data_IF_147942133591
#
_entry.id   IF_147942133591
#
_cell.length_a   1.000
_cell.length_b   1.000
_cell.length_c   1.000
_cell.angle_alpha   90.00
_cell.angle_beta   90.00
_cell.angle_gamma   90.00
#
_symmetry.space_group_name_H-M   'P 1'
#
loop_
_entity.id
_entity.type
_entity.pdbx_description
1 polymer ?
#
# COMPACT_ATOMS: atom_id res chain seq x y z
N UNK A 1 -39.58 -8.86 -6.53
CA UNK A 1 -39.74 -8.14 -7.85
C UNK A 1 -39.02 -6.87 -8.12
N UNK A 2 -39.52 -6.15 -7.18
CA UNK A 2 -38.61 -4.47 -7.14
C UNK A 2 -37.30 -4.64 -6.43
N UNK A 3 -36.87 -3.53 -7.45
CA UNK A 3 -35.49 -3.10 -6.28
C UNK A 3 -35.45 -2.79 -5.16
N UNK A 4 -36.51 -2.10 -4.98
CA UNK A 4 -37.07 -1.64 -3.80
C UNK A 4 -37.27 -2.39 -2.79
N UNK A 5 -37.94 -4.10 -3.26
CA UNK A 5 -38.07 -5.00 -2.27
C UNK A 5 -36.76 -6.00 -1.73
N UNK A 6 -35.80 -6.10 -2.91
CA UNK A 6 -34.56 -6.20 -3.06
C UNK A 6 -33.98 -5.52 -1.68
N UNK A 7 -33.89 -4.46 -2.20
CA UNK A 7 -33.21 -3.59 -0.98
C UNK A 7 -33.53 -3.80 0.53
N UNK A 8 -34.77 -3.69 0.75
CA UNK A 8 -35.47 -4.24 1.91
C UNK A 8 -35.45 -5.49 2.43
N UNK A 9 -35.23 -6.51 1.57
CA UNK A 9 -34.38 -7.71 2.27
C UNK A 9 -33.12 -7.98 2.44
N UNK A 10 -32.36 -7.06 1.40
CA UNK A 10 -31.04 -7.61 2.41
C UNK A 10 -30.77 -6.67 3.24
N UNK A 11 -31.71 -5.36 4.00
CA UNK A 11 -30.77 -4.55 4.71
C UNK A 11 -31.55 -4.94 5.80
N UNK A 12 -32.97 -5.60 6.02
CA UNK A 12 -33.61 -6.22 6.95
C UNK A 12 -32.96 -7.36 7.81
N UNK A 13 -32.90 -7.59 8.94
CA UNK A 13 -32.82 -9.00 10.12
C UNK A 13 -33.94 -9.49 9.57
N UNK A 14 -33.79 -10.89 8.80
CA UNK A 14 -34.93 -11.97 8.60
C UNK A 14 -35.27 -12.59 9.72
N UNK A 15 -34.16 -13.16 10.53
CA UNK A 15 -34.49 -13.87 11.93
C UNK A 15 -34.03 -13.86 13.13
N UNK A 16 -34.28 -14.46 14.14
CA UNK A 16 -34.29 -13.85 15.61
C UNK A 16 -32.71 -14.42 15.78
N UNK A 17 -32.32 -15.16 15.13
CA UNK A 17 -30.90 -16.42 15.42
C UNK A 17 -29.93 -15.41 14.74
N UNK A 18 -29.16 -14.56 15.46
CA UNK A 18 -28.12 -14.38 14.94
C UNK A 18 -27.15 -15.06 13.39
N UNK A 19 -26.53 -14.23 12.45
CA UNK A 19 -26.00 -15.30 11.77
C UNK A 19 -27.01 -16.63 10.56
N UNK A 20 -28.06 -16.63 11.04
CA UNK A 20 -29.14 -17.74 10.12
C UNK A 20 -29.85 -17.11 9.23
N UNK A 21 -30.10 -17.08 7.85
CA UNK A 21 -30.21 -16.55 6.99
C UNK A 21 -29.81 -15.38 6.63
N UNK A 22 -29.07 -14.88 7.02
CA UNK A 22 -27.85 -13.31 6.83
C UNK A 22 -28.55 -13.50 4.66
N UNK A 23 -28.50 -11.95 5.02
CA UNK A 23 -28.89 -11.74 3.78
C UNK A 23 -28.08 -10.69 3.27
N UNK A 24 -27.33 -10.25 2.47
CA UNK A 24 -26.47 -9.26 1.73
C UNK A 24 -26.94 -8.89 0.38
N UNK A 25 -26.64 -7.67 -0.43
CA UNK A 25 -26.72 -7.73 -1.50
C UNK A 25 -26.02 -8.28 -2.28
N UNK A 26 -26.75 -8.92 -3.47
CA UNK A 26 -25.93 -9.71 -4.39
C UNK A 26 -25.14 -8.94 -5.27
N UNK A 27 -23.68 -9.35 -5.42
CA UNK A 27 -22.90 -8.64 -6.13
C UNK A 27 -23.43 -8.98 -7.82
N UNK A 28 -22.64 -8.26 -9.13
CA UNK A 28 -22.80 -8.76 -9.98
C UNK A 28 -22.43 -10.11 -10.43
N UNK A 29 -23.08 -10.64 -11.55
CA UNK A 29 -22.66 -12.34 -12.11
C UNK A 29 -21.24 -12.67 -12.27
N UNK A 30 -20.51 -11.33 -13.04
CA UNK A 30 -19.06 -11.70 -13.26
C UNK A 30 -18.38 -11.14 -12.16
N UNK A 31 -18.67 -10.68 -11.34
CA UNK A 31 -18.14 -10.59 -10.15
C UNK A 31 -18.04 -11.57 -8.78
N UNK A 32 -19.17 -12.38 -9.48
CA UNK A 32 -19.00 -13.46 -8.11
C UNK A 32 -17.81 -14.59 -8.24
N UNK A 33 -17.55 -14.92 -7.28
CA UNK A 33 -16.17 -16.28 -7.26
C UNK A 33 -16.83 -16.98 -6.87
N UNK A 34 -17.13 -18.04 -7.66
CA UNK A 34 -18.05 -19.76 -7.92
C UNK A 34 -17.10 -20.42 -7.27
N UNK A 35 -15.57 -20.31 -7.51
CA UNK A 35 -14.88 -21.97 -6.56
C UNK A 35 -14.61 -21.36 -5.02
N UNK A 36 -14.90 -19.85 -4.60
CA UNK A 36 -14.76 -19.83 -3.44
C UNK A 36 -16.69 -20.08 -2.55
N UNK A 37 -17.77 -19.57 -3.55
CA UNK A 37 -18.92 -19.79 -2.73
C UNK A 37 -19.30 -21.50 -3.11
N UNK A 38 -19.19 -22.41 -4.09
CA UNK A 38 -19.30 -23.64 -3.69
C UNK A 38 -18.02 -24.27 -2.80
N UNK A 39 -17.50 -23.46 -2.34
CA UNK A 39 -16.08 -24.16 -1.68
C UNK A 39 -17.17 -25.52 -0.17
N UNK A 40 -16.55 -26.68 -0.44
CA UNK A 40 -17.22 -27.28 1.18
C UNK A 40 -16.37 -26.40 2.31
N UNK A 41 -17.23 -26.87 2.81
CA UNK A 41 -17.19 -26.12 4.57
C UNK A 41 -17.25 -24.74 4.73
N UNK A 42 -17.92 -23.44 3.78
CA UNK A 42 -17.79 -21.96 3.83
C UNK A 42 -19.11 -22.19 4.86
N UNK A 43 -20.40 -22.97 4.66
CA UNK A 43 -21.60 -23.25 5.78
C UNK A 43 -20.82 -23.28 7.47
N UNK A 44 -20.29 -23.81 7.55
CA UNK A 44 -19.33 -24.28 8.61
C UNK A 44 -18.73 -22.91 9.14
N UNK A 45 -19.61 -21.58 10.11
CA UNK A 45 -18.97 -20.63 10.96
C UNK A 45 -17.68 -21.20 11.43
N UNK A 46 -17.36 -22.19 12.00
CA UNK A 46 -15.90 -22.36 12.49
C UNK A 46 -14.80 -22.23 11.67
N UNK A 47 -15.15 -23.51 10.61
CA UNK A 47 -14.08 -23.46 9.16
C UNK A 47 -13.97 -22.31 8.97
N UNK A 48 -14.68 -21.35 8.39
CA UNK A 48 -14.82 -19.83 8.10
C UNK A 48 -13.83 -18.87 8.81
N UNK A 49 -14.10 -19.40 9.77
CA UNK A 49 -13.11 -18.17 11.05
C UNK A 49 -11.52 -18.29 11.55
N UNK A 50 -11.89 -20.18 11.15
CA UNK A 50 -10.41 -20.31 11.09
C UNK A 50 -9.62 -20.31 10.24
N UNK A 51 -10.26 -20.09 8.90
CA UNK A 51 -9.60 -19.65 7.52
C UNK A 51 -9.11 -17.94 7.93
N UNK A 52 -9.83 -17.17 8.15
CA UNK A 52 -9.64 -16.13 8.25
C UNK A 52 -8.61 -15.89 9.01
N UNK A 53 -8.64 -16.07 10.35
CA UNK A 53 -7.46 -16.20 11.58
C UNK A 53 -6.19 -16.75 11.05
N UNK A 54 -6.36 -18.22 10.40
CA UNK A 54 -5.01 -18.48 9.80
C UNK A 54 -4.24 -17.35 8.25
N UNK A 55 -5.37 -16.93 7.89
CA UNK A 55 -4.75 -15.91 6.84
C UNK A 55 -4.55 -14.00 7.78
N UNK A 56 -4.95 -14.23 8.61
CA UNK A 56 -4.62 -12.60 9.44
C UNK A 56 -3.28 -13.25 10.16
N UNK A 57 -3.16 -14.42 10.87
CA UNK A 57 -1.71 -14.69 11.20
C UNK A 57 -0.41 -14.58 10.42
N UNK A 58 -0.73 -14.96 8.92
CA UNK A 58 -0.25 -15.26 7.65
C UNK A 58 0.22 -13.60 7.38
N UNK A 59 -0.87 -12.58 7.48
CA UNK A 59 -0.58 -11.46 6.63
C UNK A 59 0.28 -10.92 8.23
N UNK A 60 0.17 -10.78 9.47
CA UNK A 60 0.76 -10.56 10.12
C UNK A 60 2.66 -11.42 10.48
N UNK A 61 2.81 -12.59 10.52
CA UNK A 61 4.17 -12.79 9.92
C UNK A 61 4.93 -12.11 8.47
N UNK A 62 3.88 -12.07 7.97
CA UNK A 62 4.45 -11.44 6.57
C UNK A 62 4.46 -10.03 6.83
N UNK A 63 4.28 -9.32 7.19
CA UNK A 63 4.43 -7.98 7.96
C UNK A 63 5.63 -8.16 8.56
N UNK A 64 6.34 -8.95 9.97
CA UNK A 64 7.04 -9.05 10.43
C UNK A 64 8.31 -9.27 9.63
N UNK A 65 8.24 -10.48 8.56
CA UNK A 65 8.95 -10.65 8.06
C UNK A 65 9.71 -9.61 6.80
N UNK A 66 8.69 -8.95 6.44
CA UNK A 66 8.96 -8.17 5.30
C UNK A 66 9.73 -7.04 6.66
N UNK A 67 10.21 -6.45 7.65
CA UNK A 67 11.33 -6.08 8.50
C UNK A 67 12.44 -6.29 8.27
N UNK A 68 12.80 -7.29 7.53
CA UNK A 68 14.54 -8.02 7.80
C UNK A 68 14.98 -7.84 6.21
N UNK A 69 14.17 -7.25 5.08
CA UNK A 69 14.84 -7.28 3.92
C UNK A 69 15.02 -5.65 3.78
N UNK A 70 13.50 -4.88 4.49
CA UNK A 70 14.05 -3.21 4.31
C UNK A 70 15.01 -2.88 5.29
N UNK A 71 15.51 -3.74 6.39
CA UNK A 71 16.04 -2.86 7.15
C UNK A 71 17.31 -3.44 6.64
N UNK A 72 17.54 -4.30 5.83
CA UNK A 72 18.64 -4.74 4.82
C UNK A 72 18.92 -3.46 3.68
N UNK A 73 17.69 -2.80 3.25
CA UNK A 73 18.01 -1.95 2.02
C UNK A 73 18.26 -0.52 2.76
N UNK A 74 17.86 -0.23 4.14
CA UNK A 74 17.95 0.50 5.31
C UNK A 74 19.57 1.29 5.06
N UNK A 75 20.12 -0.21 5.52
CA UNK A 75 21.64 -0.35 6.18
C UNK A 75 22.28 -0.07 4.58
N UNK A 76 21.68 -0.05 3.39
CA UNK A 76 22.12 0.37 2.04
C UNK A 76 22.42 1.79 2.15
N UNK A 77 21.19 2.26 2.52
CA UNK A 77 21.48 4.23 2.43
C UNK A 77 22.53 4.72 3.07
N UNK A 78 23.46 4.04 4.10
CA UNK A 78 24.10 4.40 4.65
C UNK A 78 25.40 4.13 4.35
N UNK A 79 25.74 3.91 2.66
CA UNK A 79 26.87 3.14 1.93
C UNK A 79 28.32 3.40 2.93
N UNK A 80 28.64 4.76 3.23
CA UNK A 80 29.86 5.36 4.39
C UNK A 80 30.42 4.12 5.23
N UNK A 81 28.67 3.68 5.93
CA UNK A 81 28.96 2.71 7.37
C UNK A 81 29.35 1.31 6.47
N UNK A 82 28.42 0.62 5.61
CA UNK A 82 28.75 0.12 5.07
C UNK A 82 29.92 -0.51 4.31
N UNK A 83 30.95 0.81 3.89
CA UNK A 83 31.84 0.37 3.22
C UNK A 83 32.96 -0.26 3.97
N UNK A 84 32.78 0.25 5.06
CA UNK A 84 33.83 -0.44 6.68
C UNK A 84 33.80 -1.97 6.52
N UNK A 85 32.64 -2.29 6.35
CA UNK A 85 31.84 -3.62 6.76
C UNK A 85 32.32 -4.59 5.55
N UNK A 86 32.06 -3.92 4.09
CA UNK A 86 32.23 -5.06 2.55
C UNK A 86 33.15 -3.66 2.24
N UNK A 87 34.49 -4.66 1.68
CA UNK A 87 35.58 -3.61 1.21
C UNK A 87 35.29 -3.49 -0.57
N UNK A 88 33.85 -4.44 -0.89
CA UNK A 88 33.92 -4.38 -2.53
C UNK A 88 33.26 -2.81 -2.58
N UNK A 89 32.33 -2.21 -1.75
CA UNK A 89 31.79 -1.21 -2.04
C UNK A 89 32.77 0.33 -1.77
N UNK A 90 33.74 -0.04 -1.07
CA UNK A 90 35.21 1.16 -1.33
C UNK A 90 35.27 1.35 -2.95
N UNK A 91 35.49 0.57 -3.72
CA UNK A 91 35.70 0.50 -4.94
C UNK A 91 35.59 1.15 -6.01
N UNK A 92 33.60 1.02 -5.64
CA UNK A 92 32.68 1.94 -6.23
C UNK A 92 32.62 3.52 -5.62
N UNK A 93 32.85 3.79 -4.50
CA UNK A 93 32.46 5.09 -4.10
C UNK A 93 33.77 5.86 -4.39
N UNK A 94 35.45 5.27 -4.99
CA UNK A 94 36.11 5.65 -5.66
C UNK A 94 36.51 6.17 -6.84
N UNK A 95 35.07 5.93 -7.81
CA UNK A 95 35.82 5.84 -8.94
C UNK A 95 34.67 7.35 -9.48
N UNK A 96 33.37 8.05 -9.21
CA UNK A 96 33.31 9.45 -9.54
C UNK A 96 31.95 9.67 -8.68
N UNK A 97 31.38 10.85 -8.78
CA UNK A 97 30.72 11.96 -7.65
C UNK A 97 29.37 11.41 -8.02
N UNK A 98 29.11 11.35 -9.63
CA UNK A 98 27.83 11.01 -10.09
C UNK A 98 27.44 9.43 -9.65
N UNK A 99 28.21 8.60 -10.23
CA UNK A 99 27.82 6.79 -9.28
C UNK A 99 27.87 6.80 -8.02
N UNK A 100 28.37 7.65 -7.00
CA UNK A 100 28.15 7.98 -5.90
C UNK A 100 26.87 8.11 -5.17
N UNK A 101 26.47 9.23 -5.79
CA UNK A 101 25.07 9.90 -5.52
C UNK A 101 24.18 9.49 -6.08
N UNK A 102 23.90 8.61 -7.16
CA UNK A 102 23.18 7.35 -7.86
C UNK A 102 22.87 6.40 -6.62
N UNK A 103 23.99 5.51 -6.01
CA UNK A 103 24.14 4.23 -5.26
C UNK A 103 23.72 4.81 -3.85
N UNK A 104 24.13 6.03 -3.29
CA UNK A 104 23.64 6.39 -2.09
C UNK A 104 22.17 6.68 -2.14
N UNK A 105 21.51 7.82 -3.29
CA UNK A 105 20.15 8.45 -3.27
C UNK A 105 18.77 6.91 -3.73
N UNK A 106 19.10 7.10 -5.18
CA UNK A 106 18.75 5.86 -6.07
C UNK A 106 18.82 4.78 -6.16
N UNK A 107 19.90 4.47 -5.78
CA UNK A 107 19.68 2.44 -5.52
C UNK A 107 18.48 2.60 -4.31
N UNK A 108 19.00 3.05 -3.30
CA UNK A 108 17.90 2.19 -2.00
C UNK A 108 16.84 2.40 -2.24
N UNK A 109 15.71 3.71 -2.83
CA UNK A 109 14.48 4.02 -3.37
C UNK A 109 13.96 3.25 -4.73
N UNK A 110 15.21 2.43 -5.48
CA UNK A 110 14.80 1.63 -6.49
C UNK A 110 14.77 0.69 -5.83
N UNK A 111 15.56 -0.50 -4.95
CA UNK A 111 15.32 -0.89 -4.27
C UNK A 111 13.79 -1.73 -3.49
N UNK A 112 13.65 -0.42 -2.62
CA UNK A 112 12.55 -0.25 -1.75
C UNK A 112 11.47 -0.60 -2.87
N UNK A 113 10.75 0.11 -3.75
CA UNK A 113 9.85 0.21 -4.67
C UNK A 113 9.62 -1.08 -5.81
N UNK A 114 10.84 -1.65 -5.71
CA UNK A 114 10.71 -3.13 -6.50
C UNK A 114 10.39 -3.92 -5.64
N UNK A 115 10.50 -3.91 -4.65
CA UNK A 115 10.68 -5.38 -3.21
C UNK A 115 9.27 -4.80 -3.33
N UNK A 116 8.72 -3.97 -3.24
CA UNK A 116 7.15 -3.24 -2.73
C UNK A 116 6.29 -3.73 -3.58
N UNK A 117 6.77 -3.93 -5.38
CA UNK A 117 5.81 -3.96 -6.03
C UNK A 117 5.40 -5.27 -6.04
N UNK A 118 6.30 -6.62 -5.22
CA UNK A 118 5.78 -7.74 -5.23
C UNK A 118 5.00 -8.14 -4.45
N UNK A 119 4.73 -7.08 -3.47
CA UNK A 119 3.62 -7.64 -2.24
C UNK A 119 2.22 -7.76 -2.73
N UNK A 120 1.79 -6.80 -3.12
CA UNK A 120 0.10 -6.94 -3.82
C UNK A 120 0.24 -8.69 -4.26
N UNK A 121 0.70 -8.52 -5.46
CA UNK A 121 0.49 -10.33 -5.34
C UNK A 121 0.81 -11.04 -4.39
N UNK A 122 1.36 -11.45 -3.67
CA UNK A 122 1.77 -11.93 -2.07
C UNK A 122 0.37 -12.34 -1.81
N UNK A 123 0.29 -11.19 -1.30
CA UNK A 123 -1.17 -10.51 -0.63
C UNK A 123 -2.54 -10.89 -0.88
N UNK A 124 -2.33 -10.90 -2.56
CA UNK A 124 -3.94 -11.03 -2.86
C UNK A 124 -3.72 -13.01 -3.00
N UNK A 125 -2.53 -13.43 -3.40
CA UNK A 125 -2.81 -15.00 -2.91
C UNK A 125 -2.96 -15.01 -2.28
N UNK A 126 -2.04 -15.07 -0.62
CA UNK A 126 -2.90 -15.67 0.57
C UNK A 126 -4.08 -15.10 1.05
N UNK A 127 -4.60 -14.21 0.44
CA UNK A 127 -6.21 -13.17 0.78
C UNK A 127 -7.14 -14.32 -0.42
N UNK A 128 -6.46 -14.92 -1.29
CA UNK A 128 -7.55 -15.68 -2.15
C UNK A 128 -8.23 -17.19 -1.60
N UNK A 129 -7.70 -17.54 -0.21
CA UNK A 129 -7.45 -18.67 0.61
C UNK A 129 -8.67 -18.24 1.47
N UNK A 130 -9.15 -17.12 1.71
CA UNK A 130 -10.06 -16.66 2.64
C UNK A 130 -11.53 -16.71 1.71
N UNK A 131 -12.39 -16.67 2.37
CA UNK A 131 -13.94 -17.30 1.70
C UNK A 131 -14.82 -16.02 1.61
N UNK A 132 -14.19 -15.11 0.53
CA UNK A 132 -14.48 -14.05 0.01
C UNK A 132 -15.77 -14.15 -0.51
N UNK A 133 -17.09 -13.51 -1.11
CA UNK A 133 -18.26 -14.18 -1.97
C UNK A 133 -17.76 -13.40 -3.44
N UNK A 134 -17.34 -12.39 -3.60
CA UNK A 134 -16.52 -11.65 -4.74
C UNK A 134 -15.28 -11.17 -5.22
N UNK A 135 -14.70 -10.90 -6.18
CA UNK A 135 -13.70 -10.10 -6.73
C UNK A 135 -13.95 -8.67 -6.30
N UNK A 136 -14.62 -8.15 -6.17
CA UNK A 136 -14.91 -6.59 -5.30
C UNK A 136 -14.34 -6.69 -4.27
N UNK A 137 -14.94 -7.47 -3.19
CA UNK A 137 -14.31 -7.84 -1.68
C UNK A 137 -13.19 -8.25 -1.25
N UNK A 138 -12.51 -9.27 -2.35
CA UNK A 138 -11.31 -9.94 -2.40
C UNK A 138 -10.36 -8.52 -2.79
N UNK A 139 -10.50 -8.07 -3.99
CA UNK A 139 -9.33 -6.88 -4.14
C UNK A 139 -9.46 -6.13 -3.03
N UNK A 140 -10.67 -4.95 -2.49
CA UNK A 140 -10.74 -4.40 -1.53
C UNK A 140 -10.24 -4.46 -0.31
N UNK A 141 -9.98 -6.24 0.16
CA UNK A 141 -9.58 -6.55 1.58
C UNK A 141 -8.02 -6.03 1.09
N UNK A 142 -7.96 -6.85 0.16
CA UNK A 142 -5.83 -6.77 0.02
C UNK A 142 -5.45 -5.27 -0.59
N UNK A 143 -6.59 -4.02 -0.99
CA UNK A 143 -6.04 -2.85 -0.96
C UNK A 143 -5.56 -2.59 0.60
N UNK A 144 -6.69 -2.80 1.18
CA UNK A 144 -6.50 -2.50 2.60
C UNK A 144 -5.46 -3.33 3.61
N UNK A 145 -5.13 -4.16 3.33
CA UNK A 145 -4.27 -4.52 4.01
C UNK A 145 -2.77 -3.95 3.74
N UNK A 146 -2.49 -3.79 2.03
CA UNK A 146 -1.70 -3.47 1.30
C UNK A 146 -1.43 -1.78 1.84
N UNK A 147 -2.28 -1.30 2.38
CA UNK A 147 -2.17 0.00 2.83
C UNK A 147 -1.32 0.10 3.89
N UNK A 148 -2.21 -0.54 5.27
CA UNK A 148 -1.57 -0.78 6.54
C UNK A 148 -0.36 -1.14 6.41
N UNK A 149 -0.43 -2.25 5.79
CA UNK A 149 1.31 -2.51 5.58
C UNK A 149 2.05 -1.97 4.83
N UNK A 150 1.87 -0.74 4.12
CA UNK A 150 2.72 0.15 3.43
C UNK A 150 2.64 1.20 4.10
N UNK A 151 2.35 1.37 5.19
CA UNK A 151 2.07 2.91 6.05
C UNK A 151 3.19 2.13 7.42
N UNK A 152 2.89 1.02 7.97
CA UNK A 152 4.05 0.58 8.78
C UNK A 152 5.25 -0.02 8.03
N UNK A 153 5.61 -0.33 7.17
CA UNK A 153 7.02 -1.09 6.71
C UNK A 153 7.31 0.32 6.11
N UNK A 154 6.87 0.71 4.79
CA UNK A 154 7.67 2.20 4.12
C UNK A 154 7.61 3.52 5.44
N UNK A 155 6.58 3.50 5.61
CA UNK A 155 6.93 4.98 6.70
C UNK A 155 7.56 5.14 7.71
N UNK A 156 6.67 4.33 8.68
CA UNK A 156 7.27 3.75 10.19
C UNK A 156 8.38 3.48 10.34
N UNK A 157 8.57 1.83 9.77
CA UNK A 157 10.30 0.90 9.72
C UNK A 157 11.17 1.80 9.08
N UNK A 158 10.75 2.08 8.11
CA UNK A 158 11.87 3.73 7.10
C UNK A 158 12.73 4.25 8.20
N UNK A 159 11.74 5.36 8.76
CA UNK A 159 12.29 6.08 9.36
C UNK A 159 12.63 5.58 10.42
N UNK A 160 12.56 4.84 11.45
CA UNK A 160 13.53 4.04 12.57
C UNK A 160 14.43 3.95 12.15
N UNK A 161 14.81 2.52 11.15
CA UNK A 161 16.25 2.57 10.11
C UNK A 161 16.40 1.57 10.87
N UNK A 162 17.63 1.02 11.02
CA UNK A 162 18.34 -0.55 11.58
C UNK A 162 18.45 -0.13 13.19
N UNK A 163 17.79 1.23 13.44
CA UNK A 163 17.51 0.66 15.29
C UNK A 163 15.97 1.00 15.18
N UNK A 164 14.98 0.29 14.92
CA UNK A 164 13.61 -0.09 14.65
C UNK A 164 13.38 -0.96 16.19
N UNK A 165 14.04 -2.21 15.75
CA UNK A 165 13.97 -3.20 16.98
C UNK A 165 15.08 -2.73 18.03
N UNK A 166 15.53 -1.53 18.33
CA UNK A 166 15.86 -1.69 19.89
C UNK A 166 15.37 -0.34 20.25
N UNK A 167 14.35 0.74 18.91
CA UNK A 167 13.70 1.76 19.52
C UNK A 167 12.27 1.30 19.98
N UNK A 168 12.21 -0.36 19.46
CA UNK A 168 10.34 -0.80 19.75
C UNK A 168 10.62 -1.17 21.08
N UNK A 169 11.80 -1.93 21.54
CA UNK A 169 12.12 -2.47 22.84
C UNK A 169 11.87 -1.18 24.03
N UNK A 170 12.82 0.02 23.58
CA UNK A 170 12.44 1.13 24.54
C UNK A 170 11.07 1.61 24.43
N UNK A 171 10.10 1.75 23.26
CA UNK A 171 8.83 1.80 23.39
C UNK A 171 7.89 1.00 24.03
N UNK A 172 8.22 -0.38 24.41
CA UNK A 172 7.59 -1.39 25.49
C UNK A 172 7.77 -1.09 27.08
N UNK A 173 8.78 -0.33 27.11
CA UNK A 173 9.04 0.40 28.62
C UNK A 173 8.52 1.89 28.92
N UNK A 174 9.05 2.45 27.99
CA UNK A 174 7.85 3.85 27.95
C UNK A 174 7.50 3.85 26.39
N UNK A 175 5.93 4.04 26.60
CA UNK A 175 5.66 4.22 24.99
C UNK A 175 5.20 5.87 24.79
N UNK A 176 5.82 6.97 25.24
CA UNK A 176 5.42 8.07 25.28
C UNK A 176 6.61 8.36 24.81
N UNK A 177 7.55 7.73 24.69
CA UNK A 177 9.34 7.98 23.81
C UNK A 177 9.23 7.73 22.42
N UNK A 178 7.83 7.03 21.88
CA UNK A 178 7.74 6.71 20.90
C UNK A 178 7.57 8.59 19.90
N UNK A 179 7.20 9.01 20.36
CA UNK A 179 6.61 9.99 20.01
C UNK A 179 7.97 11.28 19.64
N UNK A 180 9.31 11.22 20.40
CA UNK A 180 9.91 11.60 20.46
C UNK A 180 11.19 11.06 19.37
N UNK A 181 11.40 9.86 19.16
CA UNK A 181 11.39 8.80 18.34
C UNK A 181 11.27 9.13 16.77
N UNK A 182 9.94 9.52 16.75
CA UNK A 182 9.42 9.47 15.36
C UNK A 182 10.17 10.96 14.67
N UNK A 183 9.90 11.90 15.94
CA UNK A 183 10.40 13.17 15.30
C UNK A 183 11.48 13.38 15.49
N UNK A 184 12.56 12.94 15.62
CA UNK A 184 13.84 12.74 15.32
C UNK A 184 14.07 11.98 14.19
N UNK A 185 13.83 11.09 13.79
CA UNK A 185 13.73 10.42 12.97
C UNK A 185 13.07 10.83 11.61
N UNK A 186 12.38 11.48 11.85
CA UNK A 186 11.10 12.25 10.25
C UNK A 186 12.23 12.97 9.43
N UNK A 187 12.81 14.24 10.04
CA UNK A 187 13.66 15.03 9.30
C UNK A 187 15.14 14.41 8.04
N UNK A 188 15.30 13.06 8.90
CA UNK A 188 16.20 12.14 8.55
C UNK A 188 16.20 11.72 6.96
N UNK A 189 14.78 11.09 7.27
CA UNK A 189 14.16 10.22 5.93
C UNK A 189 13.67 11.32 4.58
N UNK A 190 13.75 12.44 5.11
CA UNK A 190 13.15 13.73 4.27
C UNK A 190 13.60 13.33 2.93
N UNK A 191 15.20 13.08 2.77
CA UNK A 191 15.67 13.03 1.02
C UNK A 191 15.30 11.97 0.27
N UNK A 192 15.35 11.05 1.19
CA UNK A 192 14.68 9.64 0.64
C UNK A 192 13.44 9.55 0.19
N UNK A 193 12.44 9.95 0.98
CA UNK A 193 11.00 10.31 0.82
C UNK A 193 10.48 11.45 -0.62
N UNK A 194 11.27 12.44 -0.62
CA UNK A 194 11.35 13.17 -2.07
C UNK A 194 11.98 12.45 -3.42
N UNK A 195 13.40 11.54 -2.87
CA UNK A 195 13.36 10.23 -4.07
C UNK A 195 12.76 9.48 -4.67
N UNK A 196 11.57 8.79 -3.56
CA UNK A 196 10.97 8.30 -3.80
C UNK A 196 9.80 8.51 -4.65
N UNK A 197 9.22 9.60 -4.04
CA UNK A 197 7.82 10.40 -5.02
C UNK A 197 8.61 10.60 -6.54
N UNK A 198 9.79 11.26 -6.47
CA UNK A 198 10.21 11.24 -7.93
C UNK A 198 10.19 10.22 -8.72
N UNK A 199 11.16 8.96 -7.84
CA UNK A 199 11.26 7.48 -8.64
C UNK A 199 10.29 6.78 -9.24
N UNK A 200 8.30 7.04 -8.12
CA UNK A 200 7.29 6.74 -8.32
C UNK A 200 6.85 7.98 -9.02
N UNK A 201 7.06 8.83 -9.91
CA UNK A 201 6.46 9.54 -10.86
C UNK A 201 7.28 8.81 -12.39
N UNK A 202 8.00 8.28 -12.18
CA UNK A 202 8.65 7.76 -13.41
C UNK A 202 7.92 6.61 -13.97
N UNK A 203 7.33 5.69 -12.58
CA UNK A 203 6.84 4.47 -13.26
C UNK A 203 5.37 4.62 -13.58
N UNK A 204 4.75 5.93 -13.44
CA UNK A 204 3.91 6.64 -14.63
C UNK A 204 4.20 7.11 -15.89
N UNK A 205 5.24 7.10 -16.51
CA UNK A 205 5.65 6.75 -17.52
C UNK A 205 5.68 5.44 -17.85
N UNK A 206 6.09 4.28 -17.32
CA UNK A 206 6.39 2.81 -17.30
C UNK A 206 4.84 2.81 -17.73
N UNK A 207 3.83 2.79 -17.02
CA UNK A 207 2.49 2.18 -16.89
C UNK A 207 2.07 3.03 -18.35
N UNK A 208 2.16 4.54 -18.79
CA UNK A 208 2.05 4.62 -20.00
C UNK A 208 2.13 3.84 -20.97
N UNK A 209 3.56 3.61 -21.56
CA UNK A 209 3.94 2.41 -22.36
C UNK A 209 3.42 1.05 -21.83
N UNK A 210 2.61 0.83 -20.91
CA UNK A 210 1.88 -0.41 -20.49
C UNK A 210 3.03 -1.67 -20.34
N UNK A 211 4.79 -1.50 -20.14
CA UNK A 211 5.53 -1.70 -19.56
C UNK A 211 5.66 -3.78 -18.94
N UNK A 212 5.04 -3.38 -17.77
CA UNK A 212 4.22 -4.37 -16.76
C UNK A 212 3.58 -5.86 -17.43
N UNK A 213 1.92 -5.47 -17.26
CA UNK A 213 1.36 -6.86 -17.77
C UNK A 213 1.04 -6.90 -19.16
N UNK A 214 1.01 -5.74 -19.64
CA UNK A 214 0.72 -5.68 -21.16
C UNK A 214 1.81 -6.31 -22.20
N UNK A 215 2.71 -5.36 -21.89
CA UNK A 215 3.88 -5.86 -23.10
C UNK A 215 4.73 -7.15 -22.51
N UNK A 216 5.19 -6.96 -21.65
CA UNK A 216 6.09 -8.05 -21.05
C UNK A 216 5.28 -9.79 -20.86
N UNK A 217 3.67 -9.11 -20.39
CA UNK A 217 3.13 -10.24 -20.00
C UNK A 217 2.65 -11.25 -21.36
N UNK A 218 2.41 -9.92 -22.39
CA UNK A 218 1.83 -10.80 -24.02
C UNK A 218 2.89 -10.97 -24.33
N UNK A 219 4.34 -10.76 -24.30
CA UNK A 219 5.36 -10.98 -25.17
C UNK A 219 5.78 -12.56 -24.91
N UNK A 220 5.70 -13.00 -23.35
CA UNK A 220 6.02 -13.83 -22.79
C UNK A 220 5.14 -15.05 -22.83
N UNK A 221 3.81 -14.53 -22.39
CA UNK A 221 2.73 -15.60 -22.75
C UNK A 221 2.29 -16.38 -24.11
N UNK A 222 2.25 -15.15 -24.96
CA UNK A 222 1.96 -15.53 -26.10
C UNK A 222 2.97 -16.42 -26.74
N UNK A 223 3.92 -16.60 -26.34
CA UNK A 223 5.23 -17.62 -27.10
C UNK A 223 4.51 -18.84 -27.30
N UNK A 224 4.89 -19.68 -27.83
CA UNK A 224 4.75 -21.02 -28.76
C UNK A 224 4.70 -22.20 -27.62
N UNK A 225 5.60 -21.58 -26.85
CA UNK A 225 6.31 -22.58 -25.65
C UNK A 225 4.86 -22.65 -24.35
N UNK A 226 3.99 -21.74 -24.08
CA UNK A 226 3.00 -21.00 -22.78
C UNK A 226 1.77 -21.14 -23.70
N UNK A 227 1.60 -20.42 -24.84
CA UNK A 227 0.11 -20.55 -25.27
C UNK A 227 0.36 -21.87 -26.89
N UNK A 228 -0.41 -22.92 -26.31
CA UNK A 228 -0.18 -24.23 -27.27
C UNK A 228 -1.52 -24.02 -27.84
N UNK A 229 -2.90 -23.78 -27.68
CA UNK A 229 -4.15 -23.08 -28.04
C UNK A 229 -4.48 -22.01 -28.25
N UNK A 230 -5.25 -21.84 -29.18
CA UNK A 230 -5.46 -20.16 -30.17
C UNK A 230 -6.80 -20.13 -28.77
N UNK A 231 -7.62 -20.64 -28.12
CA UNK A 231 -8.21 -20.21 -27.19
C UNK A 231 -7.51 -19.85 -25.98
N UNK A 232 -6.23 -20.39 -26.01
CA UNK A 232 -5.28 -19.98 -24.84
C UNK A 232 -4.28 -18.57 -24.82
N UNK A 233 -4.53 -18.38 -26.63
CA UNK A 233 -3.70 -16.95 -27.03
C UNK A 233 -4.88 -15.80 -26.76
N UNK A 234 -6.39 -16.43 -27.61
CA UNK A 234 -7.09 -15.23 -27.20
C UNK A 234 -7.36 -14.58 -25.60
N UNK A 235 -7.20 -15.85 -24.58
CA UNK A 235 -7.09 -15.12 -22.94
C UNK A 235 -6.07 -14.54 -22.58
N UNK A 236 -4.67 -14.53 -23.33
CA UNK A 236 -3.14 -14.02 -22.58
C UNK A 236 -3.68 -12.15 -23.92
N UNK A 237 -4.01 -12.38 -24.90
CA UNK A 237 -4.21 -11.16 -25.64
C UNK A 237 -5.61 -10.17 -25.29
N UNK A 238 -6.15 -10.56 -24.76
CA UNK A 238 -7.64 -9.83 -24.14
C UNK A 238 -6.87 -8.81 -23.28
N UNK A 239 -7.65 -7.89 -23.10
CA UNK A 239 -7.03 -6.48 -22.54
C UNK A 239 -7.24 -6.50 -20.82
N UNK A 240 -6.35 -6.29 -20.17
CA UNK A 240 -6.14 -6.59 -18.80
C UNK A 240 -7.18 -5.15 -18.12
N UNK A 241 -8.01 -5.74 -16.85
CA UNK A 241 -8.26 -4.18 -15.66
C UNK A 241 -7.36 -3.87 -15.05
N UNK A 242 -7.70 -2.94 -14.14
CA UNK A 242 -6.96 -1.88 -13.35
C UNK A 242 -7.14 -2.27 -12.12
N UNK A 243 -5.94 -2.75 -11.39
CA UNK A 243 -5.85 -3.69 -10.19
C UNK A 243 -5.95 -2.48 -9.10
N UNK A 244 -6.67 -2.01 -9.02
CA UNK A 244 -7.09 -1.48 -7.72
C UNK A 244 -6.54 -1.89 -6.58
N UNK A 245 -6.33 -3.11 -6.14
CA UNK A 245 -5.34 -3.66 -5.02
C UNK A 245 -3.87 -2.76 -4.99
N UNK A 246 -3.47 -2.43 -5.97
CA UNK A 246 -1.86 -2.06 -6.20
C UNK A 246 -1.71 -0.70 -6.55
N UNK A 247 -2.71 -0.26 -7.59
CA UNK A 247 -2.23 1.43 -7.59
C UNK A 247 -2.93 2.00 -6.34
N UNK A 248 -3.94 2.08 -6.53
CA UNK A 248 -4.71 2.66 -5.28
C UNK A 248 -3.93 3.02 -3.59
N UNK A 249 -3.31 1.97 -2.64
CA UNK A 249 -2.74 2.18 -1.96
C UNK A 249 -1.46 2.85 -2.23
N UNK A 250 -0.94 2.59 -3.18
CA UNK A 250 0.53 3.38 -3.53
C UNK A 250 0.10 4.80 -3.61
N UNK A 251 -0.54 5.27 -4.45
CA UNK A 251 -1.22 7.09 -4.60
C UNK A 251 -1.45 7.22 -3.38
N UNK A 252 -1.95 6.82 -2.24
CA UNK A 252 -2.78 7.19 -1.15
C UNK A 252 -1.49 7.40 -0.28
N UNK A 253 -0.21 6.29 -0.26
CA UNK A 253 0.54 6.08 1.22
C UNK A 253 1.55 7.43 0.34
N UNK A 254 1.46 8.18 -0.63
CA UNK A 254 2.59 9.20 -1.61
C UNK A 254 1.54 10.58 -1.05
N UNK A 255 0.50 10.63 -0.92
CA UNK A 255 -0.60 11.43 -0.47
C UNK A 255 -0.14 11.64 1.30
N UNK A 256 -0.13 10.58 2.04
CA UNK A 256 0.35 10.49 3.06
C UNK A 256 2.17 11.29 3.63
N UNK A 257 2.76 10.67 2.55
CA UNK A 257 3.83 11.23 2.98
C UNK A 257 3.77 12.68 2.57
N UNK A 258 3.47 13.19 1.53
CA UNK A 258 3.60 14.73 1.42
C UNK A 258 2.78 15.30 2.10
N UNK A 259 1.68 15.30 3.00
CA UNK A 259 1.25 15.58 4.18
C UNK A 259 2.16 15.62 5.60
N UNK A 260 2.74 14.53 5.80
CA UNK A 260 3.58 14.14 7.12
C UNK A 260 4.79 15.32 6.21
N UNK A 261 5.03 15.43 5.40
CA UNK A 261 6.48 16.28 5.31
C UNK A 261 6.25 17.68 4.63
N UNK A 262 5.32 18.00 4.75
CA UNK A 262 4.79 19.09 3.26
C UNK A 262 5.37 20.86 4.69
N UNK A 263 5.62 20.56 5.86
CA UNK A 263 6.12 21.47 6.79
C UNK A 263 7.72 21.33 7.00
N UNK A 264 8.10 20.40 6.66
CA UNK A 264 9.30 19.61 7.37
C UNK A 264 10.26 19.96 6.19
N UNK A 265 9.86 19.96 5.23
CA UNK A 265 10.15 19.94 3.60
C UNK A 265 9.17 20.22 2.87
N UNK A 266 9.10 21.42 2.53
CA UNK A 266 8.29 22.23 1.89
C UNK A 266 8.51 21.90 0.55
N UNK A 267 9.39 21.69 -0.28
CA UNK A 267 9.39 21.32 -1.82
C UNK A 267 9.13 19.93 -2.27
N UNK A 268 8.56 19.01 -1.17
CA UNK A 268 8.02 17.78 -1.39
C UNK A 268 6.37 17.90 -1.75
N UNK A 269 5.87 18.86 -2.17
CA UNK A 269 4.94 19.75 -2.04
C UNK A 269 4.96 19.79 -3.88
N UNK A 270 5.98 20.72 -4.34
CA UNK A 270 6.18 20.93 -5.76
C UNK A 270 6.31 19.31 -6.50
N UNK A 271 7.14 18.50 -5.68
CA UNK A 271 7.21 16.91 -6.91
C UNK A 271 6.32 16.30 -6.51
N UNK A 272 5.30 16.07 -5.50
CA UNK A 272 3.81 15.36 -5.65
C UNK A 272 2.94 16.19 -6.30
N UNK A 273 3.31 17.64 -6.43
CA UNK A 273 2.12 18.00 -7.36
C UNK A 273 2.40 17.86 -8.81
N UNK A 274 3.81 17.12 -9.13
CA UNK A 274 4.48 16.62 -10.31
C UNK A 274 4.04 15.39 -10.75
N UNK A 275 4.03 14.61 -9.46
CA UNK A 275 3.35 13.38 -9.48
C UNK A 275 1.87 13.01 -9.32
N UNK A 276 1.25 13.54 -8.84
CA UNK A 276 -0.26 13.70 -9.32
C UNK A 276 -1.08 14.06 -10.45
N UNK A 277 -0.36 15.12 -10.88
CA UNK A 277 -0.30 15.72 -12.40
C UNK A 277 -0.01 15.15 -13.38
N UNK A 278 1.07 14.36 -13.04
CA UNK A 278 1.13 12.96 -14.67
C UNK A 278 0.26 12.05 -14.27
N UNK A 279 0.23 11.53 -13.04
CA UNK A 279 -0.76 10.32 -13.12
C UNK A 279 -1.98 10.39 -13.13
N UNK A 280 -2.61 11.64 -13.26
CA UNK A 280 -4.00 12.34 -13.68
C UNK A 280 -4.02 12.66 -15.31
N UNK A 281 -3.04 12.92 -15.86
CA UNK A 281 -3.47 12.74 -17.57
C UNK A 281 -2.76 11.02 -18.00
N UNK A 282 -1.88 10.75 -17.50
CA UNK A 282 -1.92 8.61 -18.11
C UNK A 282 -2.64 8.29 -17.72
N UNK A 283 -3.17 7.69 -16.23
CA UNK A 283 -4.65 7.10 -16.22
C UNK A 283 -5.99 7.91 -16.66
N UNK A 284 -5.76 9.05 -16.87
CA UNK A 284 -6.96 9.07 -17.79
C UNK A 284 -6.90 8.62 -18.81
N UNK A 285 -5.73 8.71 -19.95
CA UNK A 285 -5.65 8.27 -21.08
C UNK A 285 -6.27 6.65 -21.21
N UNK A 286 -5.25 6.11 -20.01
CA UNK A 286 -5.68 4.52 -20.56
C UNK A 286 -7.09 4.09 -19.85
N UNK A 287 -7.53 4.86 -18.52
CA UNK A 287 -8.46 4.57 -18.41
C UNK A 287 -9.86 4.61 -19.58
N UNK A 288 -9.39 5.04 -20.78
CA UNK A 288 -10.35 5.60 -21.51
C UNK A 288 -9.92 4.52 -22.66
N UNK A 289 -8.62 4.12 -22.91
CA UNK A 289 -7.81 3.41 -24.29
C UNK A 289 -7.48 2.06 -24.18
N UNK A 290 -6.92 2.17 -22.81
CA UNK A 290 -6.56 0.27 -22.27
C UNK A 290 -7.44 -0.36 -21.54
N UNK A 291 -7.76 -0.45 -20.39
CA UNK A 291 -8.50 -0.76 -19.41
C UNK A 291 -9.43 -1.16 -19.63
N UNK A 292 -10.28 -2.45 -19.77
CA UNK A 292 -11.60 -2.98 -19.21
C UNK A 292 -12.04 -3.02 -18.08
N UNK A 293 -13.21 -3.03 -17.84
CA UNK A 293 -13.51 -2.87 -16.24
C UNK A 293 -13.83 -4.76 -16.08
N UNK A 294 -13.47 -5.25 -15.15
CA UNK A 294 -13.60 -6.70 -14.18
C UNK A 294 -15.27 -7.10 -13.72
N UNK A 295 -15.62 -6.13 -13.11
CA UNK A 295 -16.74 -5.54 -12.37
C UNK A 295 -16.81 -4.43 -11.93
N UNK A 296 -17.93 -3.96 -11.70
CA UNK A 296 -19.01 -2.93 -11.71
C UNK A 296 -19.13 -2.60 -9.92
N UNK A 297 -18.74 -2.12 -9.19
CA UNK A 297 -18.48 -1.88 -7.86
C UNK A 297 -19.75 -0.12 -6.80
N UNK A 298 -19.35 0.65 -8.02
CA UNK A 298 -20.39 1.77 -7.89
C UNK A 298 -19.52 2.67 -7.21
N UNK A 299 -18.38 2.60 -6.72
CA UNK A 299 -17.33 3.83 -6.38
C UNK A 299 -16.95 3.85 -4.85
N UNK A 300 -18.88 3.55 -4.08
CA UNK A 300 -19.19 3.81 -3.65
C UNK A 300 -17.80 3.44 -2.02
N UNK A 301 -17.46 1.95 -1.99
CA UNK A 301 -16.48 1.64 -1.09
C UNK A 301 -15.03 2.27 -1.36
N UNK A 302 -14.81 2.84 -2.38
CA UNK A 302 -13.57 3.50 -2.62
C UNK A 302 -13.48 4.52 -2.17
N UNK A 303 -14.45 5.07 -2.16
CA UNK A 303 -14.46 6.81 -1.58
C UNK A 303 -14.41 6.66 -0.30
N UNK A 304 -15.27 5.54 0.66
CA UNK A 304 -14.94 5.80 1.36
C UNK A 304 -13.52 5.58 2.42
N UNK A 305 -13.01 4.51 1.43
CA UNK A 305 -11.61 4.06 1.70
C UNK A 305 -10.41 5.28 1.79
N UNK A 306 -11.00 6.24 0.78
CA UNK A 306 -9.78 7.48 0.41
C UNK A 306 -10.17 8.19 1.56
N UNK A 307 -11.50 8.62 1.95
CA UNK A 307 -11.50 9.77 3.01
C UNK A 307 -11.31 9.23 4.28
N UNK A 308 -11.23 8.16 4.92
CA UNK A 308 -10.34 7.21 5.73
C UNK A 308 -8.93 7.35 5.64
N UNK A 309 -8.36 6.95 4.90
CA UNK A 309 -7.19 6.61 4.39
C UNK A 309 -6.23 7.65 4.13
N UNK A 310 -6.78 8.76 3.66
CA UNK A 310 -6.11 10.73 4.16
C UNK A 310 -6.77 10.81 5.32
N UNK A 311 -7.68 10.61 6.20
CA UNK A 311 -7.58 11.01 7.71
C UNK A 311 -6.70 10.53 8.67
N UNK A 312 -6.58 9.23 8.13
CA UNK A 312 -4.75 8.45 8.75
C UNK A 312 -4.37 8.92 8.35
N UNK A 313 -3.70 9.65 7.30
CA UNK A 313 -2.48 10.49 6.83
C UNK A 313 -2.07 11.94 7.96
N UNK A 314 -3.38 12.42 7.77
CA UNK A 314 -3.98 13.67 8.48
C UNK A 314 -3.83 12.96 10.34
N UNK A 315 -3.90 12.12 10.89
CA UNK A 315 -3.79 11.85 12.23
C UNK A 315 -2.18 11.52 12.35
N UNK A 316 -1.38 10.65 11.33
CA UNK A 316 0.16 10.68 11.61
C UNK A 316 0.87 11.96 11.14
N UNK A 317 0.13 12.95 10.57
CA UNK A 317 1.09 14.20 10.27
C UNK A 317 0.60 15.02 11.89
N UNK A 318 -0.37 15.02 12.78
CA UNK A 318 -0.86 15.87 13.35
C UNK A 318 0.29 15.54 15.05
N UNK A 319 0.45 13.80 15.04
CA UNK A 319 1.04 13.34 16.14
C UNK A 319 2.71 13.35 15.80
N UNK A 320 3.12 13.86 14.76
CA UNK A 320 4.26 13.67 14.61
C UNK A 320 4.65 15.47 14.42
N UNK A 321 3.73 16.06 14.40
CA UNK A 321 3.97 17.51 14.20
C UNK A 321 4.01 17.92 15.76
N UNK A 322 2.84 16.93 16.71
CA UNK A 322 3.07 17.50 17.87
C UNK A 322 4.32 17.21 18.95
N UNK A 323 5.00 16.09 18.33
CA UNK A 323 6.06 15.47 18.71
C UNK A 323 7.62 16.42 18.49
N UNK A 324 7.40 16.52 17.13
CA UNK A 324 8.79 17.95 16.78
C UNK A 324 8.31 18.98 17.27
N UNK A 325 7.48 19.81 17.14
CA UNK A 325 7.23 21.11 18.14
C UNK A 325 7.88 20.73 19.60
N UNK A 326 7.18 19.51 20.44
CA UNK A 326 7.77 19.37 21.64
C UNK A 326 9.50 19.18 22.12
N UNK A 327 10.21 18.22 20.91
CA UNK A 327 11.19 18.51 21.20
C UNK A 327 12.13 19.76 20.47
N UNK A 328 11.03 20.60 19.97
CA UNK A 328 11.72 22.12 19.99
C UNK A 328 11.99 23.09 20.67
N UNK A 329 11.03 22.45 22.40
CA UNK A 329 10.53 23.66 23.16
C UNK A 329 9.76 24.27 23.04
N UNK A 330 9.19 24.34 22.02
CA UNK A 330 7.55 25.16 21.57
C UNK A 330 5.87 24.62 22.03
N UNK A 331 6.35 24.61 23.40
CA UNK A 331 4.87 24.08 23.76
C UNK A 331 3.70 24.59 23.84
N UNK A 332 3.56 25.93 23.53
CA UNK A 332 2.62 26.64 23.16
C UNK A 332 1.69 25.96 21.51
N UNK A 333 2.89 25.89 20.62
CA UNK A 333 2.14 26.00 19.51
C UNK A 333 1.84 23.64 19.44
N UNK A 334 2.57 22.89 20.58
CA UNK A 334 2.31 21.53 20.20
C UNK A 334 1.06 21.88 20.81
N UNK A 335 0.58 22.53 21.45
CA UNK A 335 -0.50 22.15 22.89
C UNK A 335 -1.86 22.77 21.52
N UNK A 336 -1.29 23.83 21.29
CA UNK A 336 -2.28 24.25 19.68
C UNK A 336 -2.90 23.20 18.74
N UNK A 337 -2.58 22.25 18.79
CA UNK A 337 -2.43 21.03 17.64
C UNK A 337 -3.65 20.01 17.96
N UNK A 338 -3.22 19.90 19.48
CA UNK A 338 -4.09 18.40 20.21
C UNK A 338 -5.73 18.61 19.94
N UNK A 339 -6.38 19.93 19.73
CA UNK A 339 -7.64 19.96 19.51
C UNK A 339 -8.15 19.50 17.91
N UNK A 340 -6.58 19.59 17.36
CA UNK A 340 -7.04 19.31 15.79
C UNK A 340 -7.38 18.05 15.09
N UNK A 341 -6.65 16.88 16.18
CA UNK A 341 -6.46 15.52 16.27
C UNK A 341 -8.09 14.90 17.09
N UNK A 342 -8.33 15.96 17.70
CA UNK A 342 -9.68 15.29 18.56
C UNK A 342 -10.64 16.03 17.43
N UNK A 343 -10.58 16.69 16.43
CA UNK A 343 -11.25 17.27 15.50
C UNK A 343 -11.79 16.20 14.10
N UNK A 344 -10.58 15.79 13.80
CA UNK A 344 -10.01 14.63 12.66
C UNK A 344 -10.71 13.19 13.35
N UNK A 345 -10.28 12.96 14.34
CA UNK A 345 -10.96 11.57 14.74
C UNK A 345 -12.42 11.84 15.01
N UNK A 346 -13.48 12.68 14.95
CA UNK A 346 -14.31 13.14 15.22
C UNK A 346 -15.42 13.24 14.01
N UNK A 347 -14.54 13.75 12.83
CA UNK A 347 -15.09 13.60 11.30
C UNK A 347 -14.84 12.28 10.67
#
# INVERSE_FOLDING_TARGET
>A
RSAHSAQICAQAVTCWKPGVFDTTLAPEPRDIMWSTLLRLGRKDKLVGQFRQWIVFCAVWCLTIFWLFPISFILGLTSIQSLSQHFGFLSYFLNTSLIVRSFIQNILPTLLVTLFMSLLPWILLEISKQQDFISYSELEDCVLGRYYHFAIFNVLIVFLLGTSFLSSMLDVLYEPAKIIQLLANSLPQGANFFLNYILFNSATHGMELIQLGSQLFGHLIFTLPIFSKTPRMLARYTAPWSFPYYYYYPNHILILVITVTYSVIQPLILIFALFYFSVALVVYRHQYAFCYIRKFESGGSRHYRRMARYTSDGLLIFQLTMVGLLYLKGVLSAATAILPLIVFTIWM
#
